data_IF_007180431102
#
_entry.id   IF_007180431102
#
_cell.length_a   1.000
_cell.length_b   1.000
_cell.length_c   1.000
_cell.angle_alpha   90.00
_cell.angle_beta   90.00
_cell.angle_gamma   90.00
#
_symmetry.space_group_name_H-M   'P 1'
#
loop_
_entity.id
_entity.type
_entity.pdbx_description
1 polymer ?
#
# COMPACT_ATOMS: atom_id res chain seq x y z
N UNK A 1 19.77 -22.86 -11.55
CA UNK A 1 21.34 -22.58 -10.86
C UNK A 1 20.51 -20.86 -9.98
N UNK A 2 19.69 -20.28 -10.59
CA UNK A 2 19.49 -18.66 -10.42
C UNK A 2 18.33 -18.96 -8.82
N UNK A 3 17.52 -19.76 -8.91
CA UNK A 3 16.69 -20.04 -8.20
C UNK A 3 17.49 -20.31 -6.89
N UNK A 4 18.23 -21.54 -6.82
CA UNK A 4 19.08 -21.71 -5.55
C UNK A 4 19.84 -20.49 -5.01
N UNK A 5 20.80 -19.76 -6.01
CA UNK A 5 21.07 -18.38 -5.55
C UNK A 5 20.55 -17.62 -4.90
N UNK A 6 19.35 -17.49 -5.46
CA UNK A 6 18.09 -16.17 -4.71
C UNK A 6 17.73 -16.53 -3.61
N UNK A 7 17.65 -17.88 -3.57
CA UNK A 7 17.25 -18.80 -2.13
C UNK A 7 18.32 -18.47 -1.20
N UNK A 8 19.19 -19.23 -1.98
CA UNK A 8 20.74 -19.16 -0.71
C UNK A 8 21.09 -17.43 -0.19
N UNK A 9 20.81 -17.03 -0.84
CA UNK A 9 20.93 -15.06 -0.78
C UNK A 9 20.09 -14.90 0.49
N UNK A 10 18.28 -15.08 0.64
CA UNK A 10 17.80 -15.21 1.07
C UNK A 10 18.20 -15.35 2.78
N UNK A 11 18.24 -16.80 2.78
CA UNK A 11 19.04 -17.48 3.98
C UNK A 11 19.95 -16.90 4.59
N UNK A 12 21.11 -16.52 3.73
CA UNK A 12 22.22 -16.21 4.19
C UNK A 12 21.79 -14.80 5.22
N UNK A 13 20.68 -13.78 4.81
CA UNK A 13 20.87 -12.40 4.91
C UNK A 13 19.92 -12.69 6.49
N UNK A 14 19.05 -14.21 6.67
CA UNK A 14 17.95 -13.85 7.37
C UNK A 14 18.86 -14.79 8.71
N UNK A 15 20.39 -15.76 8.29
CA UNK A 15 20.90 -16.56 9.35
C UNK A 15 22.00 -15.49 10.08
N UNK A 16 22.92 -14.64 8.98
CA UNK A 16 23.95 -13.88 9.54
C UNK A 16 23.16 -12.27 10.06
N UNK A 17 22.21 -12.01 9.12
CA UNK A 17 22.09 -11.04 9.49
C UNK A 17 20.92 -10.77 10.31
N UNK A 18 19.97 -11.70 11.28
CA UNK A 18 19.31 -11.63 11.73
C UNK A 18 17.89 -10.79 11.14
N UNK A 19 17.88 -10.51 9.81
CA UNK A 19 16.46 -9.68 8.95
C UNK A 19 15.12 -10.36 9.23
N UNK A 20 14.27 -9.44 9.03
CA UNK A 20 12.86 -10.06 9.64
C UNK A 20 11.94 -10.14 8.34
N UNK A 21 12.59 -9.74 7.36
CA UNK A 21 11.60 -9.64 6.13
C UNK A 21 12.42 -9.24 4.91
N UNK A 22 12.00 -9.62 3.65
CA UNK A 22 12.07 -8.83 2.53
C UNK A 22 11.11 -7.99 1.37
N UNK A 23 11.54 -6.78 1.24
CA UNK A 23 10.76 -6.36 -0.23
C UNK A 23 11.32 -6.58 -1.54
N UNK A 24 10.86 -7.09 -2.44
CA UNK A 24 11.43 -7.48 -4.00
C UNK A 24 11.06 -6.35 -4.78
N UNK A 25 12.36 -5.63 -5.13
CA UNK A 25 11.63 -4.40 -6.55
C UNK A 25 11.60 -5.53 -7.62
N UNK A 26 10.57 -5.01 -8.21
CA UNK A 26 10.05 -5.55 -9.56
C UNK A 26 9.87 -6.92 -9.54
N UNK A 27 9.37 -7.34 -8.44
CA UNK A 27 8.96 -8.53 -8.14
C UNK A 27 8.33 -9.62 -9.31
N UNK A 28 7.41 -8.88 -10.04
CA UNK A 28 6.42 -9.13 -11.14
C UNK A 28 7.65 -9.77 -12.03
N UNK A 29 8.75 -10.09 -12.21
CA UNK A 29 10.12 -10.48 -13.46
C UNK A 29 10.08 -12.00 -13.10
N UNK A 30 10.21 -12.18 -12.00
CA UNK A 30 10.34 -13.24 -11.00
C UNK A 30 9.51 -14.43 -11.58
N UNK A 31 9.17 -15.82 -11.34
CA UNK A 31 8.53 -16.73 -11.85
C UNK A 31 7.89 -16.90 -10.08
N UNK A 32 6.32 -17.37 -9.94
CA UNK A 32 5.81 -17.78 -8.60
C UNK A 32 5.96 -18.64 -8.02
N UNK A 33 7.10 -19.65 -9.19
CA UNK A 33 7.42 -20.78 -7.80
C UNK A 33 9.19 -20.71 -7.19
N UNK A 34 10.14 -19.73 -8.20
CA UNK A 34 10.71 -18.85 -7.18
C UNK A 34 10.49 -18.27 -6.66
N UNK A 35 9.38 -17.44 -6.68
CA UNK A 35 8.68 -16.76 -5.05
C UNK A 35 8.05 -17.57 -3.81
N UNK A 36 7.72 -18.36 -4.28
CA UNK A 36 7.12 -20.09 -3.53
C UNK A 36 8.26 -20.37 -2.48
N UNK A 37 9.46 -20.94 -3.46
CA UNK A 37 10.34 -21.54 -2.91
C UNK A 37 11.00 -20.25 -1.77
N UNK A 38 11.62 -19.50 -2.16
CA UNK A 38 12.00 -18.27 -1.26
C UNK A 38 11.02 -18.63 0.02
N UNK A 39 10.08 -18.44 -0.38
CA UNK A 39 8.86 -18.26 1.14
C UNK A 39 8.92 -19.42 2.10
N UNK A 40 9.04 -20.38 1.38
CA UNK A 40 8.83 -21.71 2.02
C UNK A 40 10.82 -22.13 2.63
N UNK A 41 11.52 -21.22 2.26
CA UNK A 41 12.48 -21.66 2.74
C UNK A 41 12.73 -20.58 3.86
N UNK A 42 12.23 -19.20 3.83
CA UNK A 42 13.11 -18.25 4.89
C UNK A 42 11.56 -18.93 5.92
N UNK A 43 10.37 -19.72 5.73
CA UNK A 43 9.33 -19.26 6.90
C UNK A 43 9.54 -20.82 7.50
N UNK A 44 10.59 -21.60 7.08
CA UNK A 44 11.47 -22.73 7.69
C UNK A 44 12.23 -22.22 8.95
N UNK A 45 13.32 -21.57 8.38
CA UNK A 45 13.87 -20.44 9.39
C UNK A 45 13.36 -19.89 10.37
N UNK A 46 12.43 -18.75 9.87
CA UNK A 46 11.70 -18.00 11.22
C UNK A 46 10.09 -17.74 10.60
N UNK A 47 8.79 -18.56 11.12
CA UNK A 47 7.72 -18.28 10.22
C UNK A 47 7.02 -16.91 10.50
N UNK A 48 7.48 -15.83 10.90
CA UNK A 48 7.51 -14.38 10.91
C UNK A 48 8.19 -13.74 10.26
N UNK A 49 8.83 -14.41 9.05
CA UNK A 49 9.50 -13.36 8.26
C UNK A 49 8.26 -13.05 7.26
N UNK A 50 8.47 -11.98 6.96
CA UNK A 50 7.62 -10.78 5.97
C UNK A 50 8.07 -11.22 4.68
N UNK A 51 7.76 -11.44 3.55
CA UNK A 51 7.71 -11.11 2.09
C UNK A 51 6.69 -10.03 1.57
N UNK A 52 7.21 -8.88 0.27
CA UNK A 52 6.69 -8.31 -0.33
C UNK A 52 7.42 -8.11 -1.40
N UNK A 53 6.31 -7.50 -2.03
CA UNK A 53 7.30 -6.56 -3.06
C UNK A 53 6.17 -6.28 -4.66
N UNK A 54 7.03 -5.45 -5.28
CA UNK A 54 6.55 -4.64 -6.33
C UNK A 54 5.63 -5.67 -7.40
N UNK A 55 4.34 -5.76 -7.74
CA UNK A 55 3.68 -7.15 -8.57
C UNK A 55 3.35 -6.53 -9.92
N UNK A 56 4.42 -5.45 -10.61
CA UNK A 56 4.50 -5.13 -11.73
C UNK A 56 6.29 -5.60 -12.29
N UNK A 57 6.51 -5.60 -13.99
CA UNK A 57 7.74 -5.71 -14.37
C UNK A 57 8.20 -4.45 -15.04
N UNK A 58 9.02 -3.99 -15.15
CA UNK A 58 9.91 -2.79 -16.05
C UNK A 58 9.66 -2.75 -17.55
N UNK A 59 9.51 -3.79 -17.94
CA UNK A 59 9.50 -4.51 -19.55
C UNK A 59 8.61 -5.88 -19.39
N UNK A 60 8.68 -5.81 -20.96
CA UNK A 60 7.59 -7.03 -21.17
C UNK A 60 8.83 -8.68 -20.61
N UNK A 61 8.22 -9.48 -19.69
CA UNK A 61 9.02 -10.13 -19.46
C UNK A 61 8.49 -11.64 -20.60
N UNK A 62 9.68 -12.38 -20.39
CA UNK A 62 9.75 -13.66 -21.87
C UNK A 62 9.28 -14.25 -21.24
N UNK A 63 8.55 -14.25 -20.02
CA UNK A 63 7.89 -15.78 -19.35
C UNK A 63 6.24 -15.51 -19.42
N UNK A 64 5.46 -16.57 -19.65
CA UNK A 64 4.10 -16.47 -19.23
C UNK A 64 3.29 -15.23 -18.41
N UNK A 65 2.43 -14.80 -18.67
CA UNK A 65 2.00 -14.08 -17.93
C UNK A 65 1.12 -14.54 -16.60
N UNK A 66 0.72 -15.99 -16.39
CA UNK A 66 0.25 -16.58 -15.49
C UNK A 66 1.03 -17.19 -14.39
N UNK A 67 2.48 -17.48 -15.15
CA UNK A 67 3.24 -17.89 -14.46
C UNK A 67 4.67 -16.45 -13.85
N UNK A 68 4.12 -15.67 -13.63
CA UNK A 68 4.84 -14.56 -13.48
C UNK A 68 4.52 -13.99 -12.16
N UNK A 69 5.53 -13.68 -10.70
CA UNK A 69 4.53 -12.76 -9.69
C UNK A 69 4.45 -11.41 -10.27
N UNK A 70 3.35 -11.38 -10.91
CA UNK A 70 2.82 -10.25 -11.27
C UNK A 70 1.57 -9.80 -10.25
N UNK A 71 1.23 -9.06 -10.18
CA UNK A 71 -0.09 -8.33 -9.02
C UNK A 71 -1.20 -9.26 -9.09
N UNK A 72 -1.69 -9.37 -10.13
CA UNK A 72 -2.84 -10.30 -10.70
C UNK A 72 -2.65 -11.90 -10.01
N UNK A 73 -1.60 -12.59 -10.07
CA UNK A 73 -1.19 -13.91 -9.08
C UNK A 73 -1.35 -13.90 -8.04
N UNK A 74 -0.92 -13.04 -7.23
CA UNK A 74 -0.62 -13.12 -6.02
C UNK A 74 -1.28 -13.98 -5.02
N UNK A 75 -2.40 -14.56 -5.39
CA UNK A 75 -3.37 -15.38 -4.83
C UNK A 75 -2.69 -16.67 -4.87
N UNK A 76 -1.53 -17.16 -5.82
CA UNK A 76 -0.83 -18.25 -6.27
C UNK A 76 0.36 -18.60 -5.01
N UNK A 77 1.00 -17.54 -4.58
CA UNK A 77 1.39 -17.06 -3.70
C UNK A 77 1.25 -16.61 -2.02
N UNK A 78 0.86 -18.27 -1.97
CA UNK A 78 0.57 -17.84 0.00
C UNK A 78 1.81 -16.86 1.07
N UNK A 79 1.53 -16.22 1.42
CA UNK A 79 2.06 -15.26 2.34
C UNK A 79 3.06 -14.47 2.22
N UNK A 80 2.72 -13.92 1.02
CA UNK A 80 3.64 -12.69 -0.27
C UNK A 80 2.57 -12.12 -0.79
N UNK A 81 3.23 -10.91 -0.33
CA UNK A 81 2.45 -9.55 -0.33
C UNK A 81 2.69 -8.79 -2.10
N UNK A 82 1.77 -7.83 -1.82
CA UNK A 82 2.23 -6.77 -3.29
C UNK A 82 1.58 -5.27 -3.21
N UNK A 83 2.29 -4.44 -3.63
CA UNK A 83 1.62 -3.17 -3.10
C UNK A 83 0.29 -2.83 -4.03
N UNK A 84 -0.48 -2.32 -3.62
CA UNK A 84 -1.85 -2.11 -4.22
C UNK A 84 -1.63 -0.56 -4.51
N UNK A 85 -1.58 -0.14 -6.11
CA UNK A 85 -1.73 1.32 -6.99
C UNK A 85 -3.12 1.20 -7.19
N UNK A 86 -3.93 0.18 -6.96
CA UNK A 86 -5.46 0.54 -6.93
C UNK A 86 -6.19 1.74 -6.31
N UNK A 87 -5.48 1.50 -4.96
CA UNK A 87 -6.19 2.29 -3.67
C UNK A 87 -4.90 3.55 -3.80
N UNK A 88 -3.63 3.53 -3.87
CA UNK A 88 -3.06 4.40 -4.07
C UNK A 88 -3.53 6.00 -4.87
N UNK A 89 -3.83 5.45 -6.26
CA UNK A 89 -4.03 6.41 -7.51
C UNK A 89 -5.50 6.51 -7.28
N UNK A 90 -6.19 5.82 -6.32
CA UNK A 90 -7.58 6.27 -6.34
C UNK A 90 -7.43 7.24 -5.88
N UNK A 91 -6.70 7.50 -4.63
CA UNK A 91 -6.74 8.60 -3.17
C UNK A 91 -5.77 10.09 -4.13
N UNK A 92 -4.70 9.84 -4.61
CA UNK A 92 -3.87 10.92 -5.01
C UNK A 92 -3.86 11.49 -6.18
N UNK A 93 -4.48 10.71 -7.20
CA UNK A 93 -4.08 10.35 -8.92
C UNK A 93 -3.59 9.67 -9.64
N UNK A 94 -3.23 9.39 -10.94
CA UNK A 94 -2.79 8.32 -11.42
C UNK A 94 -1.19 8.70 -11.08
N UNK A 95 -0.53 7.43 -11.76
CA UNK A 95 1.04 7.57 -11.79
C UNK A 95 1.45 7.96 -12.65
N UNK A 96 1.01 8.18 -13.78
CA UNK A 96 1.39 8.57 -15.17
C UNK A 96 1.19 10.14 -15.38
N UNK A 97 0.23 10.42 -14.69
CA UNK A 97 0.16 12.09 -14.46
C UNK A 97 0.28 12.76 -13.33
N UNK A 98 0.73 13.54 -12.96
CA UNK A 98 1.28 14.10 -11.57
C UNK A 98 0.17 15.65 -11.64
N UNK A 99 -0.69 16.13 -12.63
CA UNK A 99 -1.28 17.14 -12.74
C UNK A 99 -2.90 16.60 -12.22
N UNK A 100 -2.88 15.42 -12.51
CA UNK A 100 -4.38 14.62 -12.18
C UNK A 100 -4.54 14.40 -11.21
N UNK A 101 -5.50 15.09 -10.72
CA UNK A 101 -6.20 14.68 -9.47
C UNK A 101 -7.17 13.52 -9.14
N UNK A 102 -7.35 12.83 -7.51
CA UNK A 102 -8.71 12.17 -7.86
C UNK A 102 -9.18 12.28 -6.13
N UNK A 103 -9.41 11.66 -5.82
CA UNK A 103 -10.20 11.37 -4.21
C UNK A 103 -10.17 12.62 -3.45
N UNK A 104 -8.66 12.36 -3.34
CA UNK A 104 -8.29 13.56 -2.36
C UNK A 104 -8.40 14.80 -2.79
N UNK A 105 -8.36 14.73 -4.10
CA UNK A 105 -8.48 16.42 -4.81
C UNK A 105 -10.17 16.69 -4.72
N UNK A 106 -10.70 16.43 -4.54
CA UNK A 106 -12.72 15.81 -3.99
C UNK A 106 -13.36 15.19 -5.46
N UNK A 107 -12.37 14.52 -6.54
CA UNK A 107 -12.72 13.90 -7.38
C UNK A 107 -13.69 12.91 -7.23
N UNK A 108 -14.89 12.44 -7.83
CA UNK A 108 -15.96 11.17 -7.89
C UNK A 108 -14.80 10.29 -8.80
N UNK A 109 -15.61 8.62 -8.77
CA UNK A 109 -14.87 8.08 -9.31
C UNK A 109 -14.04 6.83 -9.06
N UNK A 110 -13.34 7.30 -8.06
CA UNK A 110 -12.32 6.36 -7.20
C UNK A 110 -12.85 5.06 -5.86
N UNK A 111 -14.11 6.18 -5.79
CA UNK A 111 -14.77 4.84 -4.23
C UNK A 111 -15.05 3.63 -4.03
N UNK A 112 -15.01 2.64 -5.79
CA UNK A 112 -14.38 1.62 -5.90
C UNK A 112 -13.54 1.47 -5.21
N UNK A 113 -12.06 1.39 -6.06
CA UNK A 113 -10.73 1.05 -5.86
C UNK A 113 -10.44 1.47 -4.67
N UNK A 114 -10.96 2.61 -3.83
CA UNK A 114 -10.86 2.94 -2.39
C UNK A 114 -11.40 1.59 -1.51
N UNK A 115 -12.61 1.02 -1.38
CA UNK A 115 -12.99 0.24 -1.11
C UNK A 115 -12.55 -0.94 -1.25
N UNK A 116 -11.99 -1.48 -2.70
CA UNK A 116 -10.78 -2.46 -2.60
C UNK A 116 -10.09 -2.49 -1.85
N UNK A 117 -9.21 -1.65 -1.51
CA UNK A 117 -8.35 -1.38 -1.05
C UNK A 117 -8.36 -1.57 0.61
N UNK A 118 -9.74 -0.72 0.83
CA UNK A 118 -9.89 -1.22 1.92
C UNK A 118 -10.45 -2.48 2.82
N UNK A 119 -10.68 -3.70 1.81
CA UNK A 119 -11.25 -4.72 2.21
C UNK A 119 -10.00 -5.21 1.63
N UNK A 120 -8.52 -4.94 1.66
CA UNK A 120 -7.55 -5.60 1.49
C UNK A 120 -7.33 -6.68 -0.18
N UNK A 121 -7.87 -5.81 -1.10
CA UNK A 121 -7.59 -6.72 -2.50
C UNK A 121 -8.49 -8.08 -2.20
N UNK A 122 -9.20 -8.21 -1.70
CA UNK A 122 -10.33 -9.89 -1.50
C UNK A 122 -11.38 -9.69 -1.79
N UNK A 123 -12.14 -10.98 -2.67
CA UNK A 123 -13.47 -10.90 -2.73
C UNK A 123 -14.24 -10.00 -1.58
N UNK A 124 -14.83 -9.42 -1.89
CA UNK A 124 -16.04 -8.72 -1.03
C UNK A 124 -17.30 -8.39 -1.85
N UNK A 125 -18.76 -9.03 -1.16
CA UNK A 125 -20.03 -8.60 -2.39
C UNK A 125 -20.17 -7.36 -2.01
N UNK A 126 -19.44 -6.39 -1.73
CA UNK A 126 -20.36 -4.71 -1.93
C UNK A 126 -18.65 -3.77 -2.61
N UNK A 127 -18.08 -4.99 -3.28
CA UNK A 127 -16.89 -4.26 -4.23
C UNK A 127 -17.58 -4.63 -5.33
N UNK A 128 -17.91 -3.58 -6.50
CA UNK A 128 -17.63 -4.04 -7.94
C UNK A 128 -16.51 -3.48 -8.79
N UNK A 129 -16.07 -4.44 -8.80
CA UNK A 129 -14.31 -4.97 -9.49
C UNK A 129 -14.37 -4.57 -10.67
N UNK A 130 -15.39 -4.41 -11.42
CA UNK A 130 -15.90 -3.27 -12.60
C UNK A 130 -15.50 -2.29 -12.78
N UNK A 131 -15.86 -1.73 -11.75
CA UNK A 131 -14.94 -0.02 -11.51
C UNK A 131 -14.08 0.27 -10.52
N UNK A 132 -13.47 -0.82 -10.44
CA UNK A 132 -11.56 -0.56 -9.58
C UNK A 132 -10.93 -0.61 -10.85
N UNK A 133 -10.10 0.71 -10.93
CA UNK A 133 -9.42 1.11 -11.63
C UNK A 133 -8.50 0.31 -12.17
N UNK A 134 -7.21 -0.38 -12.33
CA UNK A 134 -6.61 -1.07 -12.47
C UNK A 134 -7.13 -2.85 -12.79
N UNK A 135 -7.28 -3.35 -11.28
CA UNK A 135 -7.41 -4.42 -11.36
C UNK A 135 -9.35 -4.98 -11.60
N UNK A 136 -9.84 -6.04 -12.54
CA UNK A 136 -10.88 -6.47 -12.29
C UNK A 136 -11.36 -7.57 -11.87
N UNK A 137 -10.88 -7.96 -11.04
CA UNK A 137 -10.68 -8.99 -10.09
C UNK A 137 -10.12 -9.30 -9.03
N UNK A 138 -10.63 -9.68 -7.87
CA UNK A 138 -9.78 -9.41 -6.15
C UNK A 138 -8.24 -10.43 -7.04
N UNK A 139 -7.26 -9.79 -6.41
CA UNK A 139 -5.73 -10.79 -6.66
C UNK A 139 -5.25 -11.20 -4.77
N UNK A 140 -6.30 -10.88 -3.95
CA UNK A 140 -5.75 -11.17 -2.78
C UNK A 140 -6.42 -12.63 -2.34
N UNK A 141 -5.87 -13.62 -1.66
CA UNK A 141 -6.79 -14.41 -0.86
C UNK A 141 -7.38 -14.26 0.30
N UNK A 142 -5.82 -13.62 0.96
CA UNK A 142 -5.90 -12.82 2.25
C UNK A 142 -5.61 -11.55 2.44
N UNK A 143 -6.08 -11.06 3.31
CA UNK A 143 -5.82 -9.57 3.34
C UNK A 143 -4.37 -8.83 3.78
N UNK A 144 -3.67 -9.85 4.47
CA UNK A 144 -2.34 -9.22 4.32
C UNK A 144 -1.50 -9.57 2.75
N UNK A 145 -2.31 -10.35 2.12
CA UNK A 145 -1.48 -10.16 1.05
C UNK A 145 -1.11 -8.73 -0.01
N UNK A 146 -2.13 -7.34 0.67
CA UNK A 146 -1.82 -6.35 0.11
C UNK A 146 -1.28 -5.58 0.66
N UNK A 147 -0.15 -4.46 0.85
CA UNK A 147 0.11 -3.34 1.02
C UNK A 147 -0.56 -2.11 0.78
N UNK A 148 -1.28 -1.75 1.48
CA UNK A 148 -1.77 -0.55 1.66
C UNK A 148 -0.72 0.70 1.76
N UNK A 149 -0.72 1.53 0.59
CA UNK A 149 0.10 2.89 0.80
C UNK A 149 -0.52 4.07 0.01
N UNK A 150 0.01 5.53 0.21
CA UNK A 150 -0.26 5.94 -0.60
C UNK A 150 1.11 6.87 -1.61
N UNK A 151 2.31 7.18 -0.79
CA UNK A 151 3.52 6.99 -1.42
C UNK A 151 4.48 6.04 -1.17
N UNK A 152 5.61 5.86 -1.96
CA UNK A 152 7.17 5.28 -1.43
C UNK A 152 8.10 6.06 -2.34
N UNK A 153 9.09 5.96 -2.17
CA UNK A 153 10.82 6.01 -2.50
C UNK A 153 10.53 6.85 -4.42
N UNK A 154 9.20 5.61 -4.93
CA UNK A 154 9.23 5.83 -6.61
C UNK A 154 8.17 7.20 -6.73
N UNK A 155 8.30 7.68 -7.77
CA UNK A 155 7.32 8.76 -7.86
C UNK A 155 8.05 10.18 -6.88
N UNK A 156 6.50 11.13 -7.18
CA UNK A 156 6.55 12.26 -5.85
C UNK A 156 5.81 11.30 -4.61
N UNK A 157 6.83 12.33 -3.48
CA UNK A 157 6.11 11.61 -2.30
C UNK A 157 4.59 12.61 -1.93
N UNK A 158 4.04 12.28 -1.12
CA UNK A 158 2.36 12.76 -1.20
C UNK A 158 2.28 14.25 -1.12
N UNK A 159 2.79 15.05 -0.25
CA UNK A 159 2.62 16.38 -0.12
C UNK A 159 3.09 16.96 -1.41
N UNK A 160 4.39 16.67 -2.07
CA UNK A 160 4.97 17.04 -3.60
C UNK A 160 3.51 16.65 -4.15
N UNK A 161 3.09 15.46 -4.24
CA UNK A 161 1.80 14.76 -4.97
C UNK A 161 0.44 15.86 -5.14
N UNK A 162 0.22 15.93 -3.99
CA UNK A 162 -1.41 16.75 -3.84
C UNK A 162 -1.02 18.54 -4.30
N UNK A 163 0.49 18.87 -4.11
CA UNK A 163 0.55 20.33 -4.67
C UNK A 163 0.39 20.29 -5.75
N UNK A 164 0.97 19.36 -6.62
CA UNK A 164 0.48 19.48 -8.10
C UNK A 164 -0.54 19.09 -8.89
N UNK A 165 -1.09 18.91 -7.72
CA UNK A 165 -2.61 18.19 -8.22
C UNK A 165 -4.04 18.71 -7.94
N UNK A 166 -3.44 19.91 -6.88
CA UNK A 166 -4.14 20.76 -6.61
C UNK A 166 -3.37 21.94 -6.60
N UNK A 167 -3.33 22.82 -7.44
CA UNK A 167 -2.88 24.02 -8.27
C UNK A 167 -3.56 25.38 -6.71
N UNK A 168 -2.55 25.96 -5.77
CA UNK A 168 -3.50 26.90 -4.75
C UNK A 168 -3.79 26.21 -3.68
N UNK A 169 -3.19 25.04 -2.97
CA UNK A 169 -3.67 24.25 -2.00
C UNK A 169 -3.12 25.07 -0.66
N UNK A 170 -3.71 25.08 0.42
CA UNK A 170 -3.47 25.83 1.37
C UNK A 170 -2.80 25.00 2.49
N UNK A 171 -1.36 25.10 3.42
CA UNK A 171 -1.12 24.55 4.28
C UNK A 171 -1.94 23.97 5.18
N UNK A 172 -2.93 24.54 5.55
CA UNK A 172 -4.27 23.72 6.09
C UNK A 172 -4.66 22.76 5.58
N UNK A 173 -4.83 22.84 4.08
CA UNK A 173 -5.93 21.45 3.46
C UNK A 173 -4.98 20.56 3.02
N UNK A 174 -3.65 20.89 2.57
CA UNK A 174 -2.39 20.10 2.52
C UNK A 174 -2.41 18.94 3.76
N UNK A 175 -2.45 19.46 5.43
CA UNK A 175 -2.14 18.40 6.24
C UNK A 175 -3.23 17.54 6.33
N UNK A 176 -4.98 18.72 6.30
CA UNK A 176 -6.01 17.62 6.33
C UNK A 176 -6.30 16.45 5.05
N UNK A 177 -5.92 17.06 3.59
CA UNK A 177 -5.77 15.62 2.77
C UNK A 177 -4.52 14.88 3.08
N UNK A 178 -3.78 15.04 3.64
CA UNK A 178 -2.26 14.30 4.24
C UNK A 178 -3.38 13.15 5.47
N UNK A 179 -3.92 13.56 6.58
CA UNK A 179 -4.49 12.87 7.34
C UNK A 179 -5.46 12.29 6.44
N UNK A 180 -6.16 12.60 5.84
CA UNK A 180 -7.47 11.74 5.20
C UNK A 180 -6.89 10.69 4.42
N UNK A 181 -5.70 11.05 3.79
CA UNK A 181 -4.54 10.01 2.93
C UNK A 181 -4.40 8.84 3.78
N UNK A 182 -4.31 9.11 4.74
CA UNK A 182 -3.38 7.87 6.31
C UNK A 182 -4.34 7.45 6.76
N UNK A 183 -5.25 8.20 6.99
CA UNK A 183 -6.72 7.62 7.58
C UNK A 183 -7.05 6.21 6.50
N UNK A 184 -7.37 6.47 5.49
CA UNK A 184 -7.66 5.08 4.44
C UNK A 184 -6.94 4.19 4.17
N UNK A 185 -5.17 3.94 4.70
CA UNK A 185 -4.28 3.30 4.58
C UNK A 185 -4.26 2.73 5.68
N UNK A 186 -4.03 3.74 7.28
CA UNK A 186 -4.25 2.29 8.22
C UNK A 186 -5.93 1.97 8.69
N UNK A 187 -6.46 2.25 7.92
CA UNK A 187 -8.05 1.39 8.19
C UNK A 187 -8.36 0.48 7.68
N UNK A 188 -7.42 0.51 6.31
CA UNK A 188 -8.02 -0.55 5.67
C UNK A 188 -7.33 -1.87 6.25
N UNK A 189 -8.10 -2.75 5.49
CA UNK A 189 -7.61 -4.15 5.95
C UNK A 189 -6.38 -4.97 5.48
N UNK A 190 -6.00 -4.49 4.81
CA UNK A 190 -4.33 -4.84 4.05
C UNK A 190 -3.21 -4.63 5.27
N UNK A 191 -1.99 -4.79 4.92
CA UNK A 191 -0.80 -4.07 5.65
C UNK A 191 -0.34 -2.70 5.25
N UNK A 192 -0.41 -1.81 6.76
CA UNK A 192 -0.32 -0.38 6.45
C UNK A 192 1.31 -0.35 5.73
N UNK A 193 1.69 0.54 5.34
CA UNK A 193 3.23 1.19 4.60
C UNK A 193 3.02 2.75 4.68
N UNK A 194 4.06 3.31 5.12
CA UNK A 194 4.27 4.50 5.49
C UNK A 194 5.93 5.00 4.64
N UNK A 195 6.10 6.01 4.02
CA UNK A 195 6.98 6.34 3.58
C UNK A 195 7.78 7.36 4.58
N UNK A 196 8.69 6.93 5.02
CA UNK A 196 9.71 7.64 5.82
C UNK A 196 9.68 9.33 5.93
N UNK A 197 9.21 9.93 6.72
CA UNK A 197 8.86 11.23 6.67
C UNK A 197 7.26 11.85 6.40
N UNK A 198 6.46 10.86 6.22
CA UNK A 198 5.31 11.12 5.43
C UNK A 198 4.62 11.97 6.94
N UNK A 199 4.77 11.49 7.97
CA UNK A 199 4.42 11.71 9.37
C UNK A 199 4.39 13.01 10.15
N UNK A 200 5.81 13.78 9.23
CA UNK A 200 6.15 14.90 9.29
C UNK A 200 5.88 15.63 7.98
N UNK A 201 5.34 15.24 7.07
CA UNK A 201 5.01 16.07 5.69
C UNK A 201 6.15 16.38 5.16
N UNK A 202 6.89 15.29 4.28
CA UNK A 202 7.93 15.29 3.94
C UNK A 202 7.88 16.23 2.31
N UNK A 203 8.88 16.72 2.12
CA UNK A 203 8.95 17.39 0.83
C UNK A 203 9.98 17.77 0.27
N UNK A 204 9.74 17.20 -0.87
CA UNK A 204 11.05 16.74 -1.71
C UNK A 204 11.45 17.87 -2.97
N UNK A 205 10.66 18.29 -2.83
CA UNK A 205 10.47 20.07 -3.71
C UNK A 205 9.86 20.04 -5.22
N UNK A 206 8.85 19.12 -4.88
CA UNK A 206 8.29 18.66 -6.74
C UNK A 206 9.01 17.65 -7.01
N UNK A 207 10.15 17.28 -6.70
CA UNK A 207 11.11 16.42 -7.78
C UNK A 207 10.09 15.13 -7.64
N UNK A 208 9.72 14.54 -9.52
CA UNK A 208 8.98 13.29 -9.57
C UNK A 208 10.02 12.38 -8.89
N UNK A 209 11.35 11.94 -9.39
CA UNK A 209 12.02 10.57 -9.01
C UNK A 209 13.29 11.32 -8.46
N UNK A 210 13.59 11.13 -7.01
CA UNK A 210 14.66 11.44 -6.83
C UNK A 210 15.83 10.85 -6.23
N UNK A 211 15.56 9.77 -6.67
CA UNK A 211 16.99 8.73 -6.93
C UNK A 211 18.69 9.05 -6.36
N UNK A 212 18.72 9.15 -7.81
CA UNK A 212 19.75 10.78 -8.02
C UNK A 212 20.08 11.67 -7.29
N UNK A 213 18.94 12.79 -6.77
CA UNK A 213 18.63 13.81 -6.61
C UNK A 213 20.11 14.14 -4.82
N UNK A 214 20.21 15.41 -4.44
CA UNK A 214 21.13 15.06 -3.51
C UNK A 214 20.01 15.11 -2.75
N UNK A 215 21.18 15.50 -1.56
CA UNK A 215 20.75 15.44 0.48
C UNK A 215 19.96 16.84 0.65
N UNK A 216 20.19 17.94 -0.29
CA UNK A 216 19.33 18.78 -0.03
C UNK A 216 17.55 18.76 -0.90
N UNK A 217 17.61 17.50 -1.07
CA UNK A 217 16.24 16.92 -1.40
C UNK A 217 15.73 15.94 -1.19
N UNK A 218 17.10 14.79 -0.59
CA UNK A 218 16.48 13.30 -0.31
C UNK A 218 16.39 13.06 1.82
N UNK A 219 17.40 13.93 2.18
CA UNK A 219 16.92 14.37 3.54
C UNK A 219 15.86 14.37 4.08
N UNK A 220 15.85 13.74 5.09
CA UNK A 220 14.36 14.45 5.94
C UNK A 220 14.67 15.30 6.95
N UNK A 221 14.22 16.81 6.72
CA UNK A 221 14.48 17.34 7.52
C UNK A 221 13.34 17.26 8.88
N UNK A 222 14.16 16.60 10.31
CA UNK A 222 13.54 17.01 11.49
C UNK A 222 13.05 17.81 11.70
N UNK A 223 13.15 19.04 11.49
CA UNK A 223 12.55 20.47 12.06
C UNK A 223 11.33 20.38 11.88
N UNK A 224 10.56 19.67 10.79
CA UNK A 224 9.24 19.29 10.10
C UNK A 224 8.52 18.65 11.14
N UNK A 225 9.01 18.02 11.99
CA UNK A 225 8.08 17.59 12.73
C UNK A 225 7.59 18.43 14.53
N UNK A 226 8.01 19.45 14.36
CA UNK A 226 7.99 20.45 15.62
C UNK A 226 6.89 21.03 14.34
N UNK A 227 7.00 21.37 13.58
CA UNK A 227 6.15 22.25 12.35
C UNK A 227 4.99 21.30 12.18
N UNK A 228 4.69 20.09 11.80
CA UNK A 228 3.69 19.83 11.63
C UNK A 228 3.77 19.10 12.83
N UNK A 229 3.57 19.27 14.27
CA UNK A 229 3.07 18.43 15.12
C UNK A 229 1.67 17.86 15.32
N UNK A 230 0.66 18.25 14.63
CA UNK A 230 -0.36 18.09 14.86
C UNK A 230 -0.71 16.93 13.30
N UNK A 231 -0.08 16.60 12.47
CA UNK A 231 -0.03 15.56 11.85
C UNK A 231 0.90 14.65 12.59
N UNK A 232 2.04 14.94 12.62
CA UNK A 232 2.45 13.47 13.33
C UNK A 232 1.85 13.26 14.48
N UNK A 233 1.10 14.12 15.45
CA UNK A 233 0.05 13.21 16.50
C UNK A 233 -1.03 12.35 16.03
N UNK A 234 -1.41 13.14 14.47
CA UNK A 234 -2.21 12.24 14.29
C UNK A 234 -1.90 10.58 13.83
N UNK A 235 -1.18 10.92 13.06
CA UNK A 235 -0.15 9.61 12.90
C UNK A 235 0.20 8.22 13.63
N UNK A 236 0.38 8.82 14.85
CA UNK A 236 0.44 8.19 16.17
C UNK A 236 -0.85 8.01 16.73
N UNK A 237 -1.92 8.31 16.59
CA UNK A 237 -3.19 8.24 16.73
C UNK A 237 -3.48 7.08 15.41
N UNK A 238 -3.10 6.95 14.85
CA UNK A 238 -3.94 6.27 13.88
C UNK A 238 -3.34 5.21 13.89
N UNK A 239 -2.04 4.62 14.42
CA UNK A 239 -1.01 3.87 14.71
C UNK A 239 -1.82 3.24 15.71
N UNK A 240 -2.09 4.03 16.91
CA UNK A 240 -2.66 3.83 18.24
C UNK A 240 -4.00 3.00 17.96
N UNK A 241 -4.95 3.34 17.51
CA UNK A 241 -6.16 2.87 16.86
C UNK A 241 -6.03 1.91 16.60
N UNK A 242 -5.43 1.21 15.33
CA UNK A 242 -5.13 -0.33 14.73
C UNK A 242 -4.35 -0.58 15.67
N UNK A 243 -3.98 -0.74 16.59
CA UNK A 243 -3.02 -1.18 17.28
C UNK A 243 -4.04 -1.77 18.86
N UNK A 244 -4.60 -0.72 18.97
CA UNK A 244 -6.19 -1.23 20.21
C UNK A 244 -7.07 -1.71 19.69
N UNK A 245 -7.79 -1.47 18.23
CA UNK A 245 -9.21 -2.27 17.47
C UNK A 245 -8.15 -3.29 16.63
N UNK A 246 -8.21 -4.94 16.53
CA UNK A 246 -7.77 -5.66 15.95
C UNK A 246 -8.72 -5.72 15.11
N UNK A 247 -9.85 -5.23 14.89
CA UNK A 247 -10.79 -4.95 13.51
C UNK A 247 -10.52 -4.59 12.31
N UNK A 248 -9.50 -3.65 12.60
CA UNK A 248 -8.84 -3.22 11.35
C UNK A 248 -7.11 -3.92 10.93
N UNK A 249 -7.31 -5.21 11.32
CA UNK A 249 -6.56 -5.97 11.40
C UNK A 249 -6.84 -7.48 10.78
N UNK A 250 -7.94 -7.96 10.79
CA UNK A 250 -8.68 -9.01 10.65
C UNK A 250 -7.97 -10.32 10.36
N UNK A 251 -7.15 -10.42 9.36
CA UNK A 251 -6.06 -11.04 8.40
C UNK A 251 -6.40 -12.15 8.04
N UNK A 252 -7.35 -12.44 7.76
CA UNK A 252 -8.65 -13.63 7.45
C UNK A 252 -9.79 -12.82 5.75
N UNK A 253 -10.21 -13.33 5.14
CA UNK A 253 -10.81 -12.53 4.57
C UNK A 253 -12.34 -13.10 4.32
N UNK A 254 -12.83 -14.27 4.94
CA UNK A 254 -14.00 -14.80 5.43
C UNK A 254 -14.12 -13.76 6.49
N UNK A 255 -13.38 -13.81 7.69
CA UNK A 255 -13.58 -12.57 8.95
C UNK A 255 -13.70 -10.92 8.23
N UNK A 256 -13.36 -10.70 7.27
CA UNK A 256 -13.63 -9.26 6.19
C UNK A 256 -14.64 -9.14 5.61
N UNK A 257 -14.84 -10.17 5.47
CA UNK A 257 -16.44 -10.78 4.32
C UNK A 257 -17.71 -10.18 5.57
N UNK A 258 -17.70 -10.71 6.47
CA UNK A 258 -18.54 -11.16 7.54
C UNK A 258 -19.00 -9.70 8.46
N UNK A 259 -17.62 -9.36 8.97
CA UNK A 259 -17.56 -8.04 9.93
C UNK A 259 -17.86 -6.86 9.26
N UNK A 260 -16.85 -6.36 7.93
CA UNK A 260 -16.55 -5.62 7.29
C UNK A 260 -18.20 -5.31 6.13
N UNK A 261 -18.39 -3.62 6.49
CA UNK A 261 -20.05 -3.53 5.80
C UNK A 261 -19.59 -1.83 5.29
N UNK A 262 -19.97 -1.97 3.77
CA UNK A 262 -20.14 -0.51 3.53
C UNK A 262 -21.11 0.09 3.08
N UNK A 263 -21.41 1.17 3.73
CA UNK A 263 -22.91 2.06 4.35
C UNK A 263 -23.37 3.20 3.13
N UNK A 264 -24.34 3.25 2.91
CA UNK A 264 -24.89 4.09 1.60
C UNK A 264 -23.74 5.45 2.07
N UNK A 265 -23.82 5.74 0.58
CA UNK A 265 -22.94 6.76 1.02
C UNK A 265 -24.33 8.19 0.08
N UNK A 266 -24.72 9.03 0.36
CA UNK A 266 -25.44 10.45 -0.85
C UNK A 266 -23.87 11.93 -0.63
N UNK A 267 -24.42 11.22 -2.42
CA UNK A 267 -23.20 12.02 -2.85
C UNK A 267 -21.94 11.64 -3.58
N UNK A 268 -21.05 12.06 -4.26
CA UNK A 268 -19.80 11.33 -4.87
C UNK A 268 -18.96 11.93 -3.95
N UNK A 269 -17.56 11.23 -3.95
CA UNK A 269 -16.53 11.45 -2.90
C UNK A 269 -16.38 10.97 -2.38
N UNK A 270 -17.15 10.21 -1.01
CA UNK A 270 -17.62 9.72 -0.18
C UNK A 270 -17.17 8.30 0.11
N UNK A 271 -16.83 7.33 0.87
CA UNK A 271 -16.75 6.00 1.40
C UNK A 271 -17.20 5.73 3.01
N UNK A 272 -18.01 4.81 3.25
CA UNK A 272 -18.74 5.27 4.70
C UNK A 272 -18.48 3.43 4.83
N UNK A 273 -17.69 3.28 5.89
CA UNK A 273 -17.94 1.83 6.44
C UNK A 273 -18.12 1.82 7.50
N UNK A 274 -18.23 0.34 8.49
CA UNK A 274 -18.42 0.00 9.98
C UNK A 274 -17.70 -1.51 9.76
N UNK A 275 -17.16 -1.86 10.86
CA UNK A 275 -16.50 -2.55 11.56
C UNK A 275 -18.05 -3.14 12.25
N UNK A 276 -18.17 -4.50 12.23
CA UNK A 276 -19.51 -4.71 13.05
C UNK A 276 -18.89 -5.74 14.22
N UNK A 277 -19.91 -5.42 15.54
CA UNK A 277 -19.57 -5.92 16.67
C UNK A 277 -18.97 -7.41 16.32
N UNK A 278 -17.87 -8.25 17.53
CA UNK A 278 -17.00 -8.95 17.48
C UNK A 278 -16.42 -9.18 16.39
N UNK A 279 -16.12 -8.31 15.71
CA UNK A 279 -14.68 -8.30 15.26
C UNK A 279 -13.55 -7.89 15.63
N UNK A 280 -13.19 -8.22 16.93
CA UNK A 280 -12.06 -7.94 17.99
C UNK A 280 -12.23 -6.41 18.22
N UNK A 281 -13.23 -5.71 18.58
CA UNK A 281 -13.33 -4.80 19.37
C UNK A 281 -14.12 -4.79 20.78
#
# INVERSE_FOLDING_TARGET
MMRKYMVESVLHWINEYHIDGFRFDLMGIHDIETMNEIRKAATAVDPTIFIYGEGWAASAPQLAQDSLAMKANTYKMPGIAAFSDEMRDALRGPFNDNRQGAFLAGLPGGEESIKFGIVGAVRHPQVDNGKVNYSKAPWAEQPTQMISYVSCHDDMCLVDRLKSSIPGITPEELARLDKLAQTAVFTSQGVPFIYAGEEVMRDKKGVHNSYQSPDSVNAIDWKRKTEHADVFAYYKGLIQLRKHHPAFRLGDAGLVRKHLEFLPAEGGNVVAYRLKEHAGG
#
